data_IF_182276038676
#
_entry.id   IF_182276038676
#
_cell.length_a   1.000
_cell.length_b   1.000
_cell.length_c   1.000
_cell.angle_alpha   90.00
_cell.angle_beta   90.00
_cell.angle_gamma   90.00
#
_symmetry.space_group_name_H-M   'P 1'
#
loop_
_entity.id
_entity.type
_entity.pdbx_description
1 polymer ?
#
# COMPACT_ATOMS: atom_id res chain seq x y z
N UNK A 1 -13.83 -22.97 -8.56
CA UNK A 1 -14.08 -22.81 -7.85
C UNK A 1 -13.16 -22.39 -6.95
N UNK A 2 -11.80 -23.60 -6.51
CA UNK A 2 -10.94 -22.93 -5.59
C UNK A 2 -10.39 -21.44 -5.40
N UNK A 3 -10.47 -21.43 -6.48
CA UNK A 3 -9.53 -19.77 -6.59
C UNK A 3 -10.69 -18.60 -6.19
N UNK A 4 -11.31 -18.22 -6.41
CA UNK A 4 -12.44 -17.75 -5.67
C UNK A 4 -12.88 -17.84 -4.24
N UNK A 5 -13.25 -18.67 -3.82
CA UNK A 5 -12.99 -19.26 -2.09
C UNK A 5 -11.79 -18.78 -1.56
N UNK A 6 -10.34 -18.87 -1.94
CA UNK A 6 -9.46 -18.70 -1.70
C UNK A 6 -9.22 -16.69 -1.23
N UNK A 7 -9.85 -16.18 -2.55
CA UNK A 7 -10.06 -14.89 -2.81
C UNK A 7 -10.77 -13.89 -1.30
N UNK A 8 -11.95 -14.87 -1.15
CA UNK A 8 -13.17 -14.59 -0.41
C UNK A 8 -12.68 -14.45 1.35
N UNK A 9 -12.21 -16.03 1.12
CA UNK A 9 -11.50 -16.30 2.74
C UNK A 9 -10.30 -15.14 3.00
N UNK A 10 -9.26 -14.86 2.07
CA UNK A 10 -8.63 -13.43 2.53
C UNK A 10 -9.35 -12.03 2.85
N UNK A 11 -10.56 -11.78 2.17
CA UNK A 11 -11.38 -10.53 2.18
C UNK A 11 -12.00 -10.51 3.94
N UNK A 12 -12.52 -11.55 3.75
CA UNK A 12 -12.61 -11.87 5.38
C UNK A 12 -11.49 -11.82 6.70
N UNK A 13 -9.97 -12.50 6.43
CA UNK A 13 -9.69 -12.44 6.93
C UNK A 13 -8.97 -10.90 7.04
N UNK A 14 -8.75 -10.46 6.60
CA UNK A 14 -8.69 -8.74 6.11
C UNK A 14 -9.84 -8.18 7.07
N UNK A 15 -10.84 -8.37 7.23
CA UNK A 15 -11.91 -7.47 7.72
C UNK A 15 -11.68 -7.99 9.09
N UNK A 16 -11.44 -9.18 9.61
CA UNK A 16 -10.93 -10.04 10.75
C UNK A 16 -9.87 -9.28 11.39
N UNK A 17 -8.86 -9.25 10.82
CA UNK A 17 -7.81 -8.35 11.26
C UNK A 17 -7.92 -7.07 11.72
N UNK A 18 -8.98 -6.08 10.50
CA UNK A 18 -9.32 -4.86 11.38
C UNK A 18 -10.26 -4.99 12.37
N UNK A 19 -11.06 -5.43 12.79
CA UNK A 19 -11.04 -5.70 13.95
C UNK A 19 -11.02 -6.09 15.18
N UNK A 20 -9.87 -6.88 14.33
CA UNK A 20 -9.14 -7.37 16.18
C UNK A 20 -8.15 -6.22 16.61
N UNK A 21 -7.65 -5.59 15.32
CA UNK A 21 -6.87 -4.37 15.60
C UNK A 21 -7.65 -3.67 16.30
N UNK A 22 -8.46 -2.99 15.91
CA UNK A 22 -9.63 -2.05 16.67
C UNK A 22 -9.83 -2.33 18.04
N UNK A 23 -10.36 -3.47 18.25
CA UNK A 23 -10.88 -3.95 19.46
C UNK A 23 -9.22 -4.03 20.54
N UNK A 24 -7.71 -4.47 20.53
CA UNK A 24 -7.02 -4.40 21.21
C UNK A 24 -6.67 -2.95 21.71
N UNK A 25 -6.73 -2.12 20.25
CA UNK A 25 -6.46 -0.91 20.70
C UNK A 25 -7.33 0.07 21.50
N UNK A 26 -9.11 -0.28 21.69
CA UNK A 26 -9.64 -0.20 22.09
C UNK A 26 -9.08 -0.47 23.82
N UNK A 27 -9.22 -1.70 24.30
CA UNK A 27 -8.61 -2.23 25.17
C UNK A 27 -7.42 -2.11 25.71
N UNK A 28 -6.43 -1.16 24.63
CA UNK A 28 -5.32 -0.29 25.09
C UNK A 28 -5.83 0.69 25.71
N UNK A 29 -6.09 1.23 25.03
CA UNK A 29 -7.01 3.16 25.65
C UNK A 29 -8.00 2.75 26.60
N UNK A 30 -8.66 2.03 27.00
CA UNK A 30 -10.29 1.92 27.81
C UNK A 30 -9.69 1.15 29.03
N UNK A 31 -8.90 0.59 28.72
CA UNK A 31 -8.61 -0.80 30.00
C UNK A 31 -7.31 -0.17 30.43
N UNK A 32 -6.23 -0.89 29.66
CA UNK A 32 -4.77 -1.11 30.22
C UNK A 32 -3.88 0.28 30.94
N UNK A 33 -4.27 1.49 29.96
CA UNK A 33 -3.40 2.38 29.79
C UNK A 33 -4.03 3.08 31.70
N UNK A 34 -5.50 3.14 31.94
CA UNK A 34 -5.92 3.57 32.63
C UNK A 34 -5.76 2.90 34.05
N UNK A 35 -5.70 1.50 33.88
CA UNK A 35 -5.17 0.18 34.91
C UNK A 35 -3.35 0.89 35.51
N UNK A 36 -2.82 1.38 34.55
CA UNK A 36 -1.18 1.37 34.75
C UNK A 36 -1.39 2.66 35.62
N UNK A 37 -2.30 3.53 35.35
CA UNK A 37 -2.20 4.59 35.82
C UNK A 37 -3.16 4.84 37.05
N UNK A 38 -3.99 4.24 37.50
CA UNK A 38 -4.86 4.02 39.00
C UNK A 38 -3.51 3.38 39.65
N UNK A 39 -2.88 1.95 39.38
CA UNK A 39 -2.14 1.25 40.20
C UNK A 39 -0.78 2.01 40.25
N UNK A 40 -0.29 3.25 39.51
CA UNK A 40 0.69 3.78 39.89
C UNK A 40 0.54 5.19 40.97
N UNK A 41 -1.07 5.45 41.31
CA UNK A 41 -1.23 6.69 42.14
C UNK A 41 -1.46 6.18 43.03
N UNK A 42 -2.36 4.69 43.02
CA UNK A 42 -3.19 4.54 44.44
C UNK A 42 -3.03 3.19 44.54
N UNK A 43 -2.10 2.06 43.95
CA UNK A 43 -1.74 0.75 44.20
C UNK A 43 -2.89 -0.44 44.47
N UNK A 44 -3.76 0.17 44.03
CA UNK A 44 -5.38 -0.36 44.23
C UNK A 44 -6.06 -0.49 42.39
N UNK A 45 -6.44 -1.56 42.11
CA UNK A 45 -7.37 -1.79 41.01
C UNK A 45 -8.60 -1.98 40.61
N UNK A 46 -9.19 -1.12 40.15
CA UNK A 46 -10.76 -0.58 40.00
C UNK A 46 -11.47 -2.17 39.70
N UNK A 47 -12.26 -2.51 40.65
CA UNK A 47 -12.93 -3.94 40.19
C UNK A 47 -13.51 -4.08 38.81
N UNK A 48 -14.06 -3.02 38.20
CA UNK A 48 -14.78 -3.09 36.93
C UNK A 48 -13.71 -3.25 36.03
N UNK A 49 -12.71 -2.56 36.03
CA UNK A 49 -11.64 -2.29 35.03
C UNK A 49 -10.40 -3.59 35.31
N UNK A 50 -10.44 -4.20 36.05
CA UNK A 50 -10.20 -5.62 36.29
C UNK A 50 -10.50 -6.68 35.46
N UNK A 51 -12.07 -6.83 36.03
CA UNK A 51 -12.54 -7.64 35.18
C UNK A 51 -13.04 -7.56 33.72
N UNK A 52 -13.04 -5.95 33.27
CA UNK A 52 -12.40 -5.86 31.50
C UNK A 52 -11.84 -6.78 31.55
N UNK A 53 -10.11 -6.25 31.86
CA UNK A 53 -9.00 -6.71 31.76
C UNK A 53 -8.95 -8.76 31.78
N UNK A 54 -9.70 -9.11 32.20
CA UNK A 54 -10.05 -10.34 32.03
C UNK A 54 -10.77 -10.67 31.31
N UNK A 55 -11.66 -10.73 30.48
CA UNK A 55 -12.47 -10.59 29.18
C UNK A 55 -11.51 -10.09 28.49
N UNK A 56 -10.90 -9.39 28.45
CA UNK A 56 -9.77 -9.07 26.62
C UNK A 56 -8.41 -10.37 27.00
N UNK A 57 -8.19 -10.69 27.89
CA UNK A 57 -6.87 -11.64 28.48
C UNK A 57 -8.03 -12.84 27.43
N UNK A 58 -9.01 -13.19 28.47
CA UNK A 58 -10.04 -14.63 27.68
C UNK A 58 -10.36 -14.09 26.30
N UNK A 59 -10.57 -13.28 26.23
CA UNK A 59 -10.61 -13.59 24.21
C UNK A 59 -9.32 -13.11 23.25
N UNK A 60 -7.58 -12.84 24.49
CA UNK A 60 -6.59 -13.13 23.40
C UNK A 60 -6.45 -14.11 23.19
N UNK A 61 -6.99 -15.15 24.62
CA UNK A 61 -6.54 -16.82 24.62
C UNK A 61 -7.14 -17.32 23.75
N UNK A 62 -8.69 -17.30 23.68
CA UNK A 62 -9.60 -18.24 22.76
C UNK A 62 -9.74 -18.03 21.57
N UNK A 63 -10.37 -16.60 21.02
CA UNK A 63 -10.91 -16.46 20.15
C UNK A 63 -10.22 -15.35 19.08
N UNK A 64 -8.81 -14.62 19.54
CA UNK A 64 -7.81 -14.06 19.04
C UNK A 64 -7.03 -14.96 18.06
N UNK A 65 -6.89 -14.30 16.31
CA UNK A 65 -5.81 -14.72 15.58
C UNK A 65 -5.01 -13.80 15.52
N UNK A 66 -3.60 -13.51 15.86
CA UNK A 66 -2.67 -12.56 16.11
C UNK A 66 -1.74 -13.32 14.94
N UNK A 67 -1.33 -12.41 13.95
CA UNK A 67 -0.57 -12.36 12.90
C UNK A 67 0.76 -10.98 13.42
N UNK A 68 1.80 -11.65 12.88
CA UNK A 68 2.63 -10.69 13.13
C UNK A 68 2.42 -9.65 12.28
N UNK A 69 2.05 -9.03 11.85
CA UNK A 69 1.75 -7.69 11.51
C UNK A 69 1.09 -6.77 12.40
N UNK A 70 -0.31 -7.83 13.02
CA UNK A 70 -1.06 -7.34 13.71
C UNK A 70 -0.20 -7.22 15.06
N UNK A 71 0.12 -8.12 15.78
CA UNK A 71 1.22 -7.84 16.94
C UNK A 71 2.02 -6.40 16.67
N UNK A 72 2.93 -6.65 15.34
CA UNK A 72 3.40 -5.23 15.30
C UNK A 72 2.25 -3.52 15.56
N UNK A 73 1.55 -3.70 14.71
CA UNK A 73 0.57 -2.34 14.87
C UNK A 73 0.05 -2.16 16.01
N UNK A 74 -0.12 -3.19 16.73
CA UNK A 74 -0.93 -2.65 18.11
C UNK A 74 -0.03 -2.55 19.02
N UNK A 75 0.81 -3.27 19.16
CA UNK A 75 2.17 -3.42 19.90
C UNK A 75 1.85 -4.62 20.68
N UNK A 76 1.59 -5.65 21.24
CA UNK A 76 0.36 -6.11 21.67
C UNK A 76 1.73 -6.83 22.46
N UNK A 77 2.80 -7.45 22.41
CA UNK A 77 3.73 -7.81 23.07
C UNK A 77 4.02 -7.22 24.43
N UNK A 78 4.25 -5.46 23.47
CA UNK A 78 4.50 -4.46 24.44
C UNK A 78 3.43 -4.53 25.83
N UNK A 79 2.07 -4.34 25.23
CA UNK A 79 0.90 -4.72 25.94
C UNK A 79 0.88 -5.85 27.57
N UNK A 80 0.90 -6.36 26.61
CA UNK A 80 1.16 -7.80 27.88
C UNK A 80 2.42 -7.43 28.41
N UNK A 81 3.44 -7.30 28.28
CA UNK A 81 5.01 -7.29 29.13
C UNK A 81 4.57 -5.79 30.02
N UNK A 82 3.59 -4.97 30.00
CA UNK A 82 3.06 -3.78 30.98
C UNK A 82 2.29 -4.17 31.84
N UNK A 83 1.61 -5.85 32.05
CA UNK A 83 1.20 -6.21 32.71
C UNK A 83 2.10 -7.28 33.90
N UNK A 84 3.04 -7.79 33.32
CA UNK A 84 3.64 -8.62 33.74
C UNK A 84 5.39 -8.27 34.55
N UNK A 85 5.97 -7.45 33.38
CA UNK A 85 7.08 -7.46 33.40
C UNK A 85 7.88 -6.96 34.75
N UNK A 86 8.93 -7.44 35.58
CA UNK A 86 9.57 -7.09 36.21
C UNK A 86 9.63 -5.13 36.37
N UNK A 87 10.27 -4.46 37.57
CA UNK A 87 11.05 -2.92 37.45
C UNK A 87 9.54 -2.04 36.92
N UNK A 88 8.07 -2.38 36.42
CA UNK A 88 7.84 -1.40 36.18
C UNK A 88 6.60 -0.44 37.68
N UNK A 89 6.81 0.50 37.96
CA UNK A 89 6.52 1.19 38.98
C UNK A 89 4.81 1.13 39.42
N UNK A 90 3.64 0.40 38.71
CA UNK A 90 2.80 -0.14 39.15
C UNK A 90 2.95 -1.96 39.02
N UNK A 91 1.59 -2.59 39.77
CA UNK A 91 1.94 -4.18 39.52
C UNK A 91 0.36 -4.27 39.73
N UNK A 92 0.28 -5.10 38.58
CA UNK A 92 -0.99 -6.06 38.40
C UNK A 92 -1.23 -6.85 39.68
N UNK A 93 -2.24 -7.47 39.74
CA UNK A 93 -2.45 -8.62 40.40
C UNK A 93 -1.79 -10.37 39.72
N UNK A 94 -1.64 -10.68 40.70
CA UNK A 94 -0.38 -12.04 40.17
C UNK A 94 -1.04 -12.97 38.58
N UNK A 95 -2.60 -13.27 38.93
CA UNK A 95 -3.52 -13.53 38.07
C UNK A 95 -3.36 -12.92 36.58
N UNK A 96 -3.10 -11.74 36.59
CA UNK A 96 -3.25 -11.28 35.37
C UNK A 96 -1.86 -11.01 35.05
N UNK A 97 -0.91 -10.88 35.93
CA UNK A 97 0.51 -11.04 35.49
C UNK A 97 0.82 -12.53 34.87
N UNK A 98 0.55 -13.90 35.10
CA UNK A 98 0.74 -14.84 34.92
C UNK A 98 0.60 -15.55 33.80
N UNK A 99 -1.13 -14.80 33.35
CA UNK A 99 -2.04 -15.31 31.93
C UNK A 99 -1.54 -14.59 30.86
N UNK A 100 -0.82 -12.89 30.90
CA UNK A 100 -0.27 -12.36 30.22
C UNK A 100 0.73 -12.96 29.41
N UNK A 101 1.59 -13.67 31.11
CA UNK A 101 3.17 -13.70 30.50
C UNK A 101 2.84 -14.90 29.07
N UNK A 102 1.97 -16.19 30.20
CA UNK A 102 1.68 -17.17 29.44
C UNK A 102 1.53 -16.68 27.82
N UNK A 103 0.10 -15.78 27.73
CA UNK A 103 -0.42 -15.01 26.26
C UNK A 103 0.84 -14.89 25.48
N UNK A 104 1.94 -13.68 26.12
CA UNK A 104 3.33 -13.27 25.73
C UNK A 104 4.52 -14.62 24.74
N UNK A 105 3.76 -15.69 26.13
CA UNK A 105 4.98 -16.55 25.56
C UNK A 105 4.43 -17.50 24.48
N UNK A 106 3.47 -17.93 24.53
CA UNK A 106 2.67 -18.71 23.76
C UNK A 106 2.79 -18.05 22.38
N UNK A 107 2.49 -16.96 21.85
CA UNK A 107 2.47 -15.83 20.46
C UNK A 107 3.79 -15.94 19.98
N UNK A 108 4.57 -15.73 21.09
CA UNK A 108 5.88 -15.43 20.98
C UNK A 108 6.72 -16.62 20.53
N UNK A 109 6.49 -18.10 20.54
CA UNK A 109 7.04 -19.25 20.04
C UNK A 109 6.22 -19.35 19.21
N UNK A 110 5.51 -18.81 18.12
CA UNK A 110 4.78 -18.87 17.05
C UNK A 110 5.41 -18.00 16.24
N UNK A 111 5.92 -17.25 16.52
CA UNK A 111 6.44 -15.82 16.17
C UNK A 111 5.30 -15.23 15.49
N UNK A 112 4.00 -15.17 16.38
CA UNK A 112 3.04 -14.49 16.15
C UNK A 112 2.13 -14.56 15.07
N UNK A 113 2.45 -15.94 15.00
CA UNK A 113 0.86 -16.94 14.05
C UNK A 113 2.18 -16.25 12.38
N UNK A 114 3.13 -16.46 12.35
CA UNK A 114 3.67 -16.31 10.99
C UNK A 114 4.01 -17.32 9.94
N UNK A 115 3.60 -18.88 10.82
CA UNK A 115 3.42 -19.98 9.88
C UNK A 115 2.39 -19.84 9.08
N UNK A 116 1.05 -19.56 9.84
CA UNK A 116 -0.27 -19.55 9.44
C UNK A 116 -0.53 -18.14 8.34
N UNK A 117 0.37 -17.07 8.40
CA UNK A 117 0.28 -16.06 7.76
C UNK A 117 0.82 -16.23 6.61
N UNK A 118 2.42 -17.18 6.43
CA UNK A 118 2.92 -17.73 5.31
C UNK A 118 2.41 -18.54 4.30
N UNK A 119 1.20 -19.55 4.89
CA UNK A 119 0.55 -20.35 4.46
C UNK A 119 -0.19 -19.62 3.71
N UNK A 120 -1.31 -19.35 4.46
CA UNK A 120 -2.42 -17.61 4.05
C UNK A 120 -1.97 -17.34 2.68
N UNK A 121 -0.74 -16.60 2.65
CA UNK A 121 0.27 -15.82 1.56
C UNK A 121 0.16 -16.09 0.45
N UNK A 122 0.77 -17.40 0.84
CA UNK A 122 1.10 -18.67 -0.37
C UNK A 122 -0.56 -19.16 -0.97
N UNK A 123 -1.21 -19.45 -0.48
CA UNK A 123 -2.23 -19.95 -0.61
C UNK A 123 -2.84 -18.52 -1.83
N UNK A 124 -2.51 -17.65 -1.20
CA UNK A 124 -3.30 -16.44 -2.03
C UNK A 124 -2.26 -16.39 -3.70
N UNK A 125 -1.23 -16.43 -3.14
CA UNK A 125 -0.26 -16.26 -4.36
C UNK A 125 -0.26 -17.55 -5.34
N UNK A 126 -0.70 -18.60 -4.96
CA UNK A 126 -0.87 -19.98 -5.76
C UNK A 126 -2.60 -19.50 -6.24
N UNK A 127 -3.40 -19.29 -5.83
CA UNK A 127 -4.80 -18.64 -6.12
C UNK A 127 -4.65 -17.83 -7.30
N UNK A 128 -3.65 -16.77 -7.42
CA UNK A 128 -3.29 -16.13 -8.33
C UNK A 128 -2.48 -16.32 -9.44
N UNK A 129 -1.25 -16.89 -9.28
CA UNK A 129 -0.84 -17.80 -9.94
C UNK A 129 -0.94 -18.65 -11.29
N UNK A 130 -2.26 -19.85 -10.34
CA UNK A 130 -3.19 -20.11 -11.79
C UNK A 130 -4.15 -19.99 -12.06
N UNK A 131 -4.20 -18.57 -11.93
CA UNK A 131 -5.16 -17.61 -12.97
C UNK A 131 -4.24 -16.73 -13.64
N UNK A 132 -3.02 -16.47 -13.64
CA UNK A 132 -1.99 -15.98 -14.62
C UNK A 132 -1.27 -16.79 -15.41
N UNK A 133 -1.28 -18.25 -15.05
CA UNK A 133 -0.33 -19.38 -16.03
C UNK A 133 -1.73 -19.49 -17.08
N UNK A 134 -3.24 -19.17 -16.76
CA UNK A 134 -4.08 -19.15 -18.22
C UNK A 134 -4.81 -17.98 -18.93
N UNK A 135 -3.26 -16.85 -18.85
CA UNK A 135 -3.78 -15.52 -19.56
C UNK A 135 -2.51 -15.46 -20.52
N UNK A 136 -2.33 -15.33 -21.58
CA UNK A 136 -1.41 -15.05 -22.16
C UNK A 136 -0.14 -14.11 -22.42
N UNK A 137 0.79 -14.16 -21.77
CA UNK A 137 1.83 -13.20 -21.46
C UNK A 137 1.65 -12.24 -22.84
N UNK A 138 1.79 -11.17 -22.75
CA UNK A 138 1.73 -10.26 -23.74
C UNK A 138 2.72 -9.13 -23.62
N UNK A 139 3.84 -9.30 -23.85
CA UNK A 139 5.13 -8.17 -24.03
C UNK A 139 4.30 -7.23 -24.68
N UNK A 140 4.58 -5.75 -23.69
CA UNK A 140 3.79 -4.81 -24.36
C UNK A 140 5.79 -4.10 -24.62
N UNK A 141 5.15 -4.09 -26.38
CA UNK A 141 6.42 -3.55 -27.02
C UNK A 141 5.90 -2.28 -27.13
N UNK A 142 6.45 -1.10 -25.97
CA UNK A 142 6.22 0.61 -26.72
C UNK A 142 7.35 1.13 -27.59
N UNK A 143 7.28 1.51 -28.89
CA UNK A 143 8.45 2.16 -29.49
C UNK A 143 8.09 2.99 -29.16
N UNK A 144 9.41 3.96 -28.29
CA UNK A 144 10.15 5.13 -27.70
C UNK A 144 11.07 5.54 -28.49
N UNK A 145 10.84 6.11 -29.17
CA UNK A 145 11.94 7.00 -30.10
C UNK A 145 13.04 7.29 -29.18
N UNK A 146 14.03 6.61 -28.97
CA UNK A 146 15.37 7.13 -28.38
C UNK A 146 16.29 6.05 -28.05
N UNK A 147 17.00 4.88 -28.85
CA UNK A 147 17.96 4.02 -28.42
C UNK A 147 18.84 3.98 -29.24
N UNK A 148 19.50 5.10 -29.87
CA UNK A 148 20.88 4.47 -30.98
C UNK A 148 21.78 3.87 -29.95
N UNK A 149 21.93 2.63 -30.04
CA UNK A 149 23.22 1.91 -29.90
C UNK A 149 22.96 0.50 -30.17
N UNK A 150 23.87 0.25 -30.78
CA UNK A 150 23.96 -1.09 -31.95
C UNK A 150 24.65 -2.21 -31.35
N UNK A 151 23.91 -3.03 -30.99
CA UNK A 151 24.21 -4.61 -31.62
C UNK A 151 22.95 -5.82 -31.33
N UNK A 152 23.52 -6.74 -32.25
CA UNK A 152 22.69 -8.07 -32.13
C UNK A 152 21.07 -8.16 -32.60
N UNK A 153 21.30 -8.65 -33.59
CA UNK A 153 20.07 -9.09 -34.68
C UNK A 153 20.12 -10.84 -33.82
N UNK A 154 18.78 -11.01 -33.46
CA UNK A 154 18.15 -12.20 -33.22
C UNK A 154 16.93 -12.10 -33.98
N UNK A 155 16.83 -12.76 -35.40
CA UNK A 155 15.40 -12.84 -36.68
C UNK A 155 14.54 -13.38 -35.55
N UNK A 156 13.13 -12.88 -35.10
CA UNK A 156 12.05 -13.73 -34.63
C UNK A 156 10.69 -13.25 -35.75
N UNK A 157 10.65 -13.89 -36.12
CA UNK A 157 9.06 -14.11 -37.37
C UNK A 157 7.46 -14.01 -36.17
N UNK A 158 7.49 -12.97 -36.61
CA UNK A 158 6.02 -12.38 -36.20
C UNK A 158 4.84 -13.45 -36.78
N UNK A 159 4.19 -14.24 -36.18
CA UNK A 159 2.62 -14.64 -36.18
C UNK A 159 1.94 -13.27 -35.83
N UNK A 160 0.83 -12.53 -36.71
CA UNK A 160 -0.11 -11.42 -36.44
C UNK A 160 -0.89 -12.44 -36.04
N UNK A 161 -1.69 -12.37 -34.78
CA UNK A 161 -3.36 -12.23 -34.46
C UNK A 161 -4.09 -11.33 -34.17
N UNK A 162 -4.81 -11.23 -34.71
CA UNK A 162 -5.99 -9.76 -34.90
C UNK A 162 -5.93 -9.43 -32.90
N UNK A 163 -6.04 -7.96 -32.14
CA UNK A 163 -6.27 -7.66 -31.04
C UNK A 163 -7.87 -8.37 -30.54
N UNK A 164 -7.73 -9.17 -29.58
CA UNK A 164 -8.77 -9.12 -29.27
C UNK A 164 -10.17 -8.21 -28.91
N UNK A 165 -11.13 -8.17 -28.61
CA UNK A 165 -12.14 -6.80 -29.19
C UNK A 165 -12.18 -6.27 -27.80
N UNK A 166 -12.57 -4.61 -27.52
CA UNK A 166 -12.68 -4.34 -26.91
C UNK A 166 -13.92 -3.64 -26.22
N UNK A 167 -14.47 -4.09 -25.28
CA UNK A 167 -15.51 -3.53 -24.64
C UNK A 167 -16.08 -2.48 -23.26
N UNK A 168 -16.45 -1.71 -24.21
CA UNK A 168 -16.26 -0.57 -23.79
C UNK A 168 -17.94 -0.24 -22.96
N UNK A 169 -17.46 0.19 -21.60
CA UNK A 169 -18.17 0.45 -20.80
C UNK A 169 -19.84 1.46 -20.91
N UNK A 170 -20.72 0.76 -21.00
CA UNK A 170 -21.98 2.06 -20.80
C UNK A 170 -22.01 3.20 -19.77
N UNK A 171 -21.76 4.70 -20.74
CA UNK A 171 -21.75 5.58 -20.31
C UNK A 171 -22.46 6.12 -18.46
N UNK A 172 -23.60 5.58 -18.87
CA UNK A 172 -24.60 5.49 -17.61
C UNK A 172 -23.70 4.44 -16.33
N UNK A 173 -23.06 3.87 -16.62
CA UNK A 173 -22.87 2.33 -15.41
C UNK A 173 -22.27 3.00 -14.53
N UNK A 174 -22.79 2.91 -13.49
CA UNK A 174 -22.21 3.78 -11.60
C UNK A 174 -20.33 3.77 -11.34
N UNK A 175 -20.30 2.15 -11.71
CA UNK A 175 -18.80 2.17 -11.70
C UNK A 175 -18.00 3.16 -12.71
N UNK A 176 -18.14 1.87 -13.65
CA UNK A 176 -17.56 2.33 -15.19
C UNK A 176 -18.05 3.69 -16.31
N UNK A 177 -19.04 4.31 -15.99
CA UNK A 177 -19.61 5.10 -16.30
C UNK A 177 -18.93 6.12 -16.49
N UNK A 178 -19.36 7.82 -17.17
CA UNK A 178 -18.80 8.58 -17.34
C UNK A 178 -18.54 9.32 -15.88
N UNK A 179 -19.59 8.93 -14.88
CA UNK A 179 -19.28 9.67 -13.45
C UNK A 179 -18.77 8.87 -12.54
N UNK A 180 -18.81 7.66 -12.69
CA UNK A 180 -17.92 6.23 -12.07
C UNK A 180 -16.71 6.54 -11.84
N UNK A 181 -16.44 5.95 -10.54
CA UNK A 181 -14.80 5.85 -10.16
C UNK A 181 -13.84 5.00 -11.17
N UNK A 182 -14.25 4.20 -12.02
CA UNK A 182 -13.56 3.56 -13.10
C UNK A 182 -13.43 4.39 -14.58
N UNK A 183 -14.05 5.50 -14.44
CA UNK A 183 -14.39 6.10 -16.11
C UNK A 183 -12.91 5.97 -16.56
N UNK A 184 -13.24 6.11 -18.18
CA UNK A 184 -11.39 6.16 -18.85
C UNK A 184 -11.26 4.46 -19.11
N UNK A 185 -11.60 3.41 -18.53
CA UNK A 185 -11.30 2.14 -18.40
C UNK A 185 -12.27 1.33 -19.00
N UNK A 186 -11.89 0.58 -19.67
CA UNK A 186 -12.55 -0.97 -20.82
C UNK A 186 -12.24 -2.04 -20.14
N UNK A 187 -12.73 -3.08 -20.59
CA UNK A 187 -12.65 -4.63 -20.48
C UNK A 187 -11.57 -5.33 -21.79
N UNK A 188 -10.93 -6.03 -21.71
CA UNK A 188 -10.30 -6.73 -22.80
C UNK A 188 -11.31 -8.37 -23.36
N UNK A 189 -11.70 -8.48 -24.34
CA UNK A 189 -12.03 -9.13 -24.88
C UNK A 189 -13.52 -9.83 -24.18
N UNK A 190 -13.52 -11.38 -23.91
CA UNK A 190 -14.29 -11.62 -23.35
C UNK A 190 -13.88 -11.68 -21.70
N UNK A 191 -12.38 -11.20 -21.05
CA UNK A 191 -12.06 -11.19 -20.22
C UNK A 191 -12.78 -10.05 -18.98
N UNK A 192 -12.46 -10.62 -17.68
CA UNK A 192 -12.31 -9.33 -16.85
C UNK A 192 -11.43 -8.12 -16.37
N UNK A 193 -10.68 -8.45 -17.52
CA UNK A 193 -8.99 -8.15 -17.69
C UNK A 193 -9.50 -6.53 -18.18
N UNK A 194 -8.82 -5.09 -16.86
CA UNK A 194 -9.11 -4.32 -17.78
C UNK A 194 -7.86 -3.33 -17.89
N UNK A 195 -8.29 -2.80 -18.99
CA UNK A 195 -7.56 -1.68 -19.55
C UNK A 195 -7.80 -0.63 -19.72
N UNK A 196 -6.86 0.75 -20.69
CA UNK A 196 -7.60 1.57 -21.25
C UNK A 196 -8.84 1.76 -21.90
N UNK A 197 -9.90 2.65 -22.03
CA UNK A 197 -10.74 2.37 -23.12
C UNK A 197 -10.21 3.50 -24.00
N UNK A 198 -9.69 2.99 -25.20
CA UNK A 198 -9.05 3.85 -26.61
C UNK A 198 -10.16 4.53 -27.26
N UNK A 199 -10.61 4.83 -26.53
CA UNK A 199 -11.66 6.07 -26.99
C UNK A 199 -11.73 6.87 -25.88
N UNK A 200 -11.19 7.07 -24.90
CA UNK A 200 -11.02 7.77 -23.74
C UNK A 200 -9.43 8.47 -24.12
N UNK A 201 -9.83 10.37 -24.61
CA UNK A 201 -8.50 10.73 -24.24
C UNK A 201 -7.48 10.95 -23.13
N UNK A 202 -6.66 10.60 -22.66
CA UNK A 202 -5.39 10.43 -21.85
C UNK A 202 -4.95 12.05 -21.76
N UNK A 203 -5.47 12.10 -20.47
CA UNK A 203 -4.88 13.87 -20.08
C UNK A 203 -3.09 13.61 -20.45
N UNK A 204 -2.49 14.86 -20.84
CA UNK A 204 -1.03 14.64 -20.70
C UNK A 204 -0.27 14.78 -19.19
N UNK A 205 0.67 13.88 -18.69
CA UNK A 205 1.18 13.78 -17.36
C UNK A 205 2.51 13.93 -17.45
N UNK A 206 2.53 15.04 -18.33
CA UNK A 206 4.45 15.36 -18.67
C UNK A 206 4.08 16.85 -18.36
N UNK A 207 2.83 17.42 -17.30
CA UNK A 207 2.79 18.77 -16.96
C UNK A 207 3.59 18.62 -15.67
N UNK A 208 4.09 20.13 -15.11
CA UNK A 208 4.59 19.77 -13.64
C UNK A 208 3.42 20.83 -13.05
N UNK A 209 3.64 20.49 -11.48
CA UNK A 209 2.58 21.17 -10.74
C UNK A 209 1.59 20.08 -11.10
N UNK A 210 0.30 20.95 -10.09
CA UNK A 210 -0.98 20.23 -10.25
C UNK A 210 -1.81 19.23 -11.20
N UNK A 211 -1.37 19.80 -12.19
CA UNK A 211 -1.66 19.02 -13.50
C UNK A 211 -3.52 19.25 -13.96
N UNK A 212 -4.06 20.28 -13.01
CA UNK A 212 -5.46 20.70 -13.22
C UNK A 212 -6.01 19.32 -11.90
N UNK A 213 -5.02 18.94 -11.07
CA UNK A 213 -5.56 17.83 -10.06
C UNK A 213 -5.89 18.61 -8.57
N UNK A 214 -6.51 18.41 -7.97
CA UNK A 214 -7.15 18.91 -6.59
C UNK A 214 -6.90 17.97 -5.56
N UNK A 215 -6.18 18.73 -4.90
CA UNK A 215 -5.23 17.82 -3.60
C UNK A 215 -6.56 16.81 -2.98
N UNK A 216 -6.46 15.95 -2.59
CA UNK A 216 -7.27 14.14 -2.36
C UNK A 216 -7.75 13.96 -3.32
N UNK A 217 -7.96 14.11 -4.51
CA UNK A 217 -8.41 13.65 -5.78
C UNK A 217 -7.62 12.02 -5.05
N UNK A 218 -9.03 11.10 -5.78
CA UNK A 218 -8.78 9.62 -5.56
C UNK A 218 -9.08 8.52 -6.62
N UNK A 219 -8.39 7.73 -6.72
CA UNK A 219 -8.37 6.97 -8.06
C UNK A 219 -8.60 5.35 -7.40
N UNK A 220 -9.08 4.31 -7.78
CA UNK A 220 -9.26 2.79 -7.47
C UNK A 220 -8.10 2.43 -7.66
N UNK A 221 -7.73 2.75 -9.32
CA UNK A 221 -6.56 2.09 -9.71
C UNK A 221 -5.13 2.68 -10.45
N UNK A 222 -4.02 2.70 -10.19
CA UNK A 222 -2.37 3.44 -10.83
C UNK A 222 -3.11 3.92 -12.74
N UNK A 223 -3.90 2.99 -12.57
CA UNK A 223 -4.31 2.83 -14.49
C UNK A 223 -5.68 3.82 -14.75
N UNK A 224 -6.59 4.54 -13.77
CA UNK A 224 -7.21 5.57 -13.84
C UNK A 224 -6.59 6.52 -13.74
N UNK A 225 -5.36 6.78 -12.87
CA UNK A 225 -4.79 7.91 -12.31
C UNK A 225 -4.13 8.21 -13.66
N UNK A 226 -3.85 7.51 -14.48
CA UNK A 226 -3.44 7.71 -15.71
C UNK A 226 -3.87 7.98 -16.72
N UNK A 227 -4.93 7.74 -16.70
CA UNK A 227 -5.75 8.23 -18.09
C UNK A 227 -6.01 9.84 -17.45
N UNK A 228 -6.45 10.15 -15.94
CA UNK A 228 -6.75 11.84 -15.88
C UNK A 228 -5.02 12.25 -15.63
N UNK A 229 -4.25 12.19 -15.94
CA UNK A 229 -2.95 12.65 -16.02
C UNK A 229 -2.26 12.85 -14.67
N UNK A 230 -2.36 12.10 -13.52
CA UNK A 230 -2.09 12.41 -12.44
C UNK A 230 -0.42 11.45 -12.18
N UNK A 231 -0.41 10.82 -12.75
CA UNK A 231 0.77 9.68 -13.17
C UNK A 231 1.04 8.85 -14.36
N UNK A 232 2.23 8.33 -15.10
CA UNK A 232 2.89 8.36 -16.16
C UNK A 232 2.95 6.52 -16.51
N UNK A 233 2.71 5.90 -15.30
CA UNK A 233 3.04 5.03 -15.39
C UNK A 233 1.68 3.60 -14.91
N UNK A 234 1.48 2.60 -15.65
CA UNK A 234 0.50 1.75 -15.06
C UNK A 234 0.77 1.09 -13.80
N UNK A 235 2.10 0.94 -13.60
CA UNK A 235 2.45 0.02 -12.43
C UNK A 235 4.03 0.94 -11.46
N UNK A 236 4.70 1.37 -12.60
CA UNK A 236 6.23 1.91 -11.85
C UNK A 236 5.54 3.12 -11.05
N UNK A 237 6.50 3.45 -9.73
CA UNK A 237 6.34 4.19 -8.83
C UNK A 237 7.19 5.50 -9.17
N UNK A 238 7.67 6.34 -10.26
CA UNK A 238 7.83 7.28 -10.73
C UNK A 238 7.79 7.30 -12.17
N UNK A 239 7.46 8.23 -12.75
CA UNK A 239 7.52 9.10 -13.63
C UNK A 239 7.54 10.42 -14.10
N UNK A 240 9.06 10.22 -15.40
CA UNK A 240 9.75 12.16 -15.41
C UNK A 240 10.93 11.01 -16.25
N UNK A 241 11.95 12.69 -16.65
CA UNK A 241 12.52 12.02 -17.40
C UNK A 241 13.84 12.29 -16.99
N UNK A 242 15.03 12.12 -17.50
CA UNK A 242 16.57 12.54 -16.92
C UNK A 242 16.45 13.54 -17.17
N UNK A 243 16.02 14.31 -18.26
CA UNK A 243 16.59 15.55 -18.80
C UNK A 243 15.49 16.63 -17.70
N UNK A 244 14.63 16.79 -17.82
CA UNK A 244 13.26 17.51 -17.14
C UNK A 244 13.36 17.53 -15.70
N UNK A 245 13.51 15.96 -15.06
CA UNK A 245 13.18 16.04 -13.66
C UNK A 245 11.45 15.11 -13.61
N UNK A 246 11.14 14.42 -12.45
CA UNK A 246 9.93 13.42 -12.21
C UNK A 246 8.85 14.44 -12.18
N UNK A 247 7.67 14.69 -13.12
CA UNK A 247 6.39 15.02 -12.90
C UNK A 247 5.59 14.53 -11.68
N UNK A 248 5.55 12.79 -11.29
CA UNK A 248 4.95 12.75 -10.47
C UNK A 248 5.66 10.98 -9.50
N UNK A 249 5.33 11.12 -8.61
CA UNK A 249 5.88 9.57 -8.03
C UNK A 249 4.99 9.20 -7.22
N UNK A 250 4.61 7.52 -6.91
CA UNK A 250 3.60 6.88 -5.88
C UNK A 250 4.25 6.55 -5.40
N UNK A 251 3.84 6.19 -3.76
CA UNK A 251 4.29 5.83 -2.42
C UNK A 251 2.92 4.75 -2.09
N UNK A 252 3.97 3.78 -2.39
CA UNK A 252 3.56 2.28 -2.16
C UNK A 252 4.35 1.49 -1.14
N UNK A 253 3.81 0.29 -0.83
CA UNK A 253 4.40 -0.94 -0.06
C UNK A 253 5.53 -1.97 -0.98
N UNK A 254 6.10 -1.21 -2.02
CA UNK A 254 7.02 -2.16 -3.13
C UNK A 254 7.93 -2.21 -2.73
N UNK A 255 9.08 -1.18 -2.06
CA UNK A 255 9.94 -1.18 -1.10
C UNK A 255 10.19 -1.07 0.33
N UNK A 256 9.04 -2.32 0.62
CA UNK A 256 8.83 -2.28 2.31
C UNK A 256 9.93 -2.47 3.29
N UNK A 257 9.98 -1.39 4.17
CA UNK A 257 11.35 -1.04 5.02
C UNK A 257 12.22 0.17 4.65
N UNK A 258 12.10 0.30 3.73
CA UNK A 258 13.31 1.67 3.33
C UNK A 258 12.39 2.47 2.97
N UNK A 259 11.35 3.16 2.49
CA UNK A 259 10.40 4.22 2.58
C UNK A 259 10.48 4.83 3.77
N UNK A 260 10.48 5.57 4.12
CA UNK A 260 9.58 6.54 4.96
C UNK A 260 9.11 7.33 4.87
N UNK A 261 7.94 7.88 5.33
CA UNK A 261 6.70 8.74 4.88
C UNK A 261 6.28 9.58 6.31
N UNK A 262 6.56 10.67 6.80
CA UNK A 262 6.47 11.51 7.70
C UNK A 262 5.04 12.56 6.84
N UNK A 263 4.50 12.71 6.11
CA UNK A 263 3.47 13.52 5.59
C UNK A 263 4.23 14.62 4.82
N UNK A 264 4.60 15.31 5.64
CA UNK A 264 5.14 16.63 4.55
C UNK A 264 6.50 16.77 4.21
N UNK A 265 7.28 15.15 4.91
CA UNK A 265 8.86 14.79 4.40
C UNK A 265 8.39 13.43 4.28
N UNK A 266 9.12 13.27 2.79
CA UNK A 266 9.41 11.69 2.27
C UNK A 266 10.80 11.68 2.24
N UNK A 267 11.09 10.21 2.49
CA UNK A 267 12.31 9.63 2.17
C UNK A 267 11.64 8.21 1.59
N UNK A 268 12.23 8.86 -0.11
CA UNK A 268 11.70 7.60 -1.43
C UNK A 268 12.94 7.04 -1.87
N UNK A 269 13.05 5.55 -1.75
CA UNK A 269 14.12 4.58 -2.45
C UNK A 269 14.16 4.68 -3.80
N UNK A 270 15.14 4.55 -4.04
CA UNK A 270 15.55 4.41 -5.93
C UNK A 270 14.84 3.08 -6.18
N UNK A 271 14.93 2.98 -7.71
CA UNK A 271 14.94 1.39 -8.29
C UNK A 271 15.38 0.48 -7.46
N UNK A 272 15.24 -0.61 -7.32
CA UNK A 272 16.37 -1.60 -7.13
C UNK A 272 17.07 -1.71 -5.50
N UNK A 273 16.76 -0.79 -4.78
CA UNK A 273 17.19 -0.63 -3.46
C UNK A 273 17.12 -1.96 -2.11
N UNK A 274 16.21 -2.61 -2.16
CA UNK A 274 15.89 -4.05 -1.59
C UNK A 274 16.79 -4.69 -1.49
N UNK A 275 16.98 -5.28 -2.97
CA UNK A 275 17.95 -6.35 -3.40
C UNK A 275 19.45 -6.09 -3.51
N UNK A 276 19.82 -4.86 -3.50
CA UNK A 276 21.34 -4.76 -3.47
C UNK A 276 22.12 -5.44 -2.05
N UNK A 277 23.14 -5.80 -2.66
CA UNK A 277 24.05 -6.72 -2.08
C UNK A 277 25.45 -5.83 -1.31
N UNK A 278 25.77 -5.05 -2.90
CA UNK A 278 27.02 -4.40 -2.66
C UNK A 278 27.10 -3.07 -2.01
N UNK A 279 27.74 -3.06 -0.82
CA UNK A 279 28.23 -2.54 0.39
C UNK A 279 29.25 -1.12 0.29
N UNK A 280 29.71 -1.02 -1.53
CA UNK A 280 30.72 0.30 -1.66
C UNK A 280 29.63 1.24 -2.78
N UNK A 281 28.88 0.61 -3.00
CA UNK A 281 28.01 1.08 -4.30
C UNK A 281 26.72 0.64 -4.72
N UNK A 282 25.78 2.20 -4.81
CA UNK A 282 24.13 1.54 -5.25
C UNK A 282 23.91 0.68 -6.55
N UNK A 283 23.39 0.34 -6.83
CA UNK A 283 22.74 -0.24 -7.88
C UNK A 283 22.96 0.93 -9.06
N UNK A 284 22.72 0.80 -10.26
CA UNK A 284 22.86 1.36 -11.63
C UNK A 284 21.50 2.07 -11.56
N UNK A 285 21.51 3.48 -11.52
CA UNK A 285 20.40 4.16 -11.47
C UNK A 285 19.66 3.99 -12.78
N UNK A 286 18.12 3.79 -12.75
CA UNK A 286 17.45 3.83 -14.05
C UNK A 286 17.39 5.26 -14.40
N UNK A 287 16.66 4.67 -15.43
CA UNK A 287 16.14 6.05 -16.47
C UNK A 287 15.04 7.30 -15.20
N UNK A 288 14.21 6.39 -14.70
CA UNK A 288 13.33 6.61 -13.44
C UNK A 288 14.19 7.36 -12.70
N UNK A 289 15.02 6.75 -12.00
CA UNK A 289 15.61 7.10 -10.79
C UNK A 289 16.44 8.49 -11.03
N UNK A 290 17.01 8.94 -12.42
CA UNK A 290 17.70 9.43 -12.88
C UNK A 290 16.79 11.15 -12.88
N UNK A 291 15.35 10.51 -13.27
CA UNK A 291 14.51 11.52 -13.02
C UNK A 291 14.43 12.48 -11.96
N UNK A 292 14.56 11.44 -10.72
CA UNK A 292 14.57 12.26 -9.52
C UNK A 292 15.69 12.93 -9.18
N UNK A 293 16.74 12.04 -9.66
CA UNK A 293 18.01 13.26 -9.88
C UNK A 293 17.95 14.54 -10.07
N UNK A 294 17.59 14.86 -11.23
CA UNK A 294 17.27 15.50 -12.13
C UNK A 294 16.54 16.80 -11.31
N UNK A 295 15.46 16.40 -10.25
CA UNK A 295 14.20 16.96 -9.84
C UNK A 295 15.31 17.86 -8.61
N UNK A 296 16.40 17.33 -8.49
CA UNK A 296 17.15 18.08 -7.46
C UNK A 296 17.58 19.44 -8.16
N UNK A 297 18.57 19.48 -9.18
CA UNK A 297 18.67 20.33 -9.93
C UNK A 297 17.63 21.25 -10.39
N UNK A 298 16.39 20.86 -11.25
CA UNK A 298 15.39 21.73 -11.76
C UNK A 298 14.63 22.12 -10.58
N UNK A 299 14.20 21.66 -9.83
CA UNK A 299 13.48 22.35 -8.61
C UNK A 299 12.04 22.45 -9.09
N UNK A 300 11.74 21.69 -9.93
CA UNK A 300 10.42 21.30 -10.47
C UNK A 300 9.33 20.69 -9.34
N UNK A 301 7.97 20.96 -9.15
CA UNK A 301 6.88 20.54 -8.46
C UNK A 301 6.74 19.46 -8.95
N UNK A 302 6.96 17.85 -7.85
CA UNK A 302 6.54 16.58 -8.48
C UNK A 302 4.95 16.32 -7.75
N UNK A 303 4.39 15.67 -8.42
CA UNK A 303 2.77 15.28 -7.79
C UNK A 303 2.92 14.17 -6.95
N UNK A 304 2.95 13.65 -5.83
CA UNK A 304 3.03 12.84 -5.00
C UNK A 304 1.64 11.80 -4.88
N UNK A 305 1.71 11.31 -5.05
CA UNK A 305 0.12 10.31 -4.84
C UNK A 305 0.97 9.14 -3.35
N UNK A 306 -0.13 8.45 -3.00
CA UNK A 306 0.08 7.69 -1.82
C UNK A 306 -1.36 6.85 -2.21
N UNK A 307 -0.56 4.91 -2.08
CA UNK A 307 -1.49 4.37 -2.54
C UNK A 307 -1.36 3.47 -1.22
N UNK A 308 -3.01 2.63 -1.08
CA UNK A 308 -3.30 1.59 0.02
C UNK A 308 -2.41 0.89 0.01
N UNK A 309 -1.50 0.21 -0.51
CA UNK A 309 -0.29 -0.56 -0.10
C UNK A 309 0.84 -0.07 0.43
N UNK A 310 0.60 1.69 0.69
CA UNK A 310 1.52 1.75 1.58
C UNK A 310 1.52 1.93 2.97
N UNK A 311 2.62 1.11 3.72
CA UNK A 311 2.78 1.36 4.74
C UNK A 311 2.52 2.51 5.96
N UNK A 312 1.82 3.55 5.85
CA UNK A 312 1.93 4.63 6.21
C UNK A 312 0.78 5.41 6.81
N UNK A 313 0.38 5.98 7.99
CA UNK A 313 -0.60 6.52 8.11
C UNK A 313 -1.55 7.68 7.44
N UNK A 314 -0.79 8.30 6.71
CA UNK A 314 -1.39 9.06 5.67
C UNK A 314 -1.58 8.35 4.05
N UNK A 315 -1.83 6.93 4.12
CA UNK A 315 -1.97 6.51 2.74
C UNK A 315 -3.55 6.34 2.76
N UNK A 316 -4.08 6.35 1.83
CA UNK A 316 -6.05 5.64 1.78
C UNK A 316 -6.32 4.53 2.26
N UNK A 317 -7.12 4.12 2.45
CA UNK A 317 -7.55 2.66 3.20
C UNK A 317 -7.57 2.10 1.90
N UNK A 318 -7.94 2.56 1.04
CA UNK A 318 -8.01 1.95 -0.68
C UNK A 318 -7.45 3.01 -1.82
N UNK A 319 -7.48 2.34 -2.85
CA UNK A 319 -7.03 2.85 -4.12
C UNK A 319 -5.62 3.71 -3.99
N UNK A 320 -5.53 4.79 -4.27
CA UNK A 320 -4.69 5.79 -4.92
C UNK A 320 -5.08 7.07 -4.54
N UNK A 321 -4.24 8.09 -3.59
CA UNK A 321 -4.85 9.85 -3.53
C UNK A 321 -3.69 10.85 -4.14
N UNK A 322 -4.10 11.58 -4.55
CA UNK A 322 -3.09 12.61 -4.90
C UNK A 322 -3.20 13.68 -3.63
N UNK A 323 -1.95 13.59 -3.00
CA UNK A 323 -1.63 14.17 -1.41
C UNK A 323 -1.08 15.72 -1.75
N UNK A 324 -0.64 16.15 -3.13
CA UNK A 324 0.01 17.52 -3.03
C UNK A 324 1.60 17.48 -4.00
N UNK A 325 2.09 18.53 -4.09
CA UNK A 325 3.30 18.80 -4.73
C UNK A 325 4.17 18.79 -3.39
N UNK A 326 5.22 18.50 -4.07
CA UNK A 326 6.78 17.92 -3.26
C UNK A 326 7.63 18.65 -4.20
N UNK A 327 8.88 18.49 -3.36
CA UNK A 327 10.04 19.54 -3.94
C UNK A 327 10.94 18.39 -3.64
N UNK A 328 11.99 17.56 -4.75
CA UNK A 328 13.42 16.77 -4.58
C UNK A 328 14.23 17.45 -3.88
N UNK A 329 14.93 17.46 -2.59
CA UNK A 329 15.45 18.28 -1.93
C UNK A 329 17.34 17.72 -1.89
N UNK A 330 16.81 16.47 -1.48
CA UNK A 330 18.67 15.77 -1.77
C UNK A 330 18.11 14.27 -1.91
N UNK A 331 19.38 13.71 -2.34
CA UNK A 331 19.98 12.27 -2.42
C UNK A 331 20.83 11.71 -1.55
N UNK A 332 20.93 10.83 -0.96
CA UNK A 332 21.74 10.38 0.38
C UNK A 332 21.95 9.15 0.13
N UNK A 333 23.26 8.48 -0.47
CA UNK A 333 23.10 7.10 0.06
C UNK A 333 23.12 6.13 1.61
N UNK A 334 22.20 5.21 1.72
CA UNK A 334 21.65 4.54 2.75
C UNK A 334 22.16 3.17 2.48
N UNK A 335 21.97 2.36 3.53
CA UNK A 335 22.17 0.64 3.77
C UNK A 335 21.14 -0.05 3.84
N UNK A 336 20.72 -0.96 3.27
CA UNK A 336 19.47 -1.87 3.25
C UNK A 336 19.86 -3.00 4.36
N UNK A 337 18.95 -3.91 4.80
CA UNK A 337 18.96 -4.95 6.07
C UNK A 337 20.03 -5.61 5.47
N UNK A 338 20.57 -5.95 4.33
CA UNK A 338 21.13 -6.60 3.97
C UNK A 338 22.97 -5.77 3.76
N UNK A 339 23.00 -4.70 4.41
CA UNK A 339 24.24 -4.05 4.29
C UNK A 339 24.43 -2.86 3.11
N UNK A 340 23.74 -3.78 2.00
CA UNK A 340 23.85 -2.87 0.90
C UNK A 340 23.33 -1.28 0.66
N UNK A 341 24.48 -0.75 -0.63
CA UNK A 341 23.99 0.83 -0.60
C UNK A 341 22.55 1.07 -1.18
N UNK A 342 21.72 2.23 -1.21
CA UNK A 342 20.99 2.28 -1.91
C UNK A 342 20.56 4.25 -1.92
N UNK A 343 20.14 4.85 -2.92
CA UNK A 343 19.95 5.93 -3.02
C UNK A 343 18.46 6.02 -2.40
N UNK A 344 18.35 7.41 -1.82
CA UNK A 344 17.59 7.16 -0.54
C UNK A 344 17.28 9.32 -0.97
N UNK A 345 16.30 9.25 -1.41
CA UNK A 345 15.48 11.03 -2.17
C UNK A 345 14.91 11.56 -0.86
N UNK A 346 15.26 12.07 -0.27
CA UNK A 346 14.40 13.54 0.22
C UNK A 346 13.65 14.63 -0.34
N UNK A 347 12.16 14.22 -0.19
CA UNK A 347 10.89 15.31 -0.93
C UNK A 347 10.30 15.99 0.52
N UNK A 348 10.33 17.06 0.06
CA UNK A 348 10.10 18.56 1.04
C UNK A 348 8.20 18.51 0.52
N UNK A 349 7.22 18.82 0.77
CA UNK A 349 5.64 19.69 0.52
C UNK A 349 5.94 20.49 0.27
N UNK A 350 5.04 21.42 -0.81
CA UNK A 350 5.61 22.51 -0.92
C UNK A 350 4.00 23.52 -0.26
N UNK A 351 4.81 24.64 0.68
CA UNK A 351 3.74 25.56 1.36
C UNK A 351 2.49 26.12 0.27
N UNK A 352 1.71 26.29 1.28
CA UNK A 352 0.30 27.38 0.49
C UNK A 352 -0.37 25.89 0.13
N UNK A 353 -0.64 24.72 0.31
CA UNK A 353 -1.45 23.21 0.32
C UNK A 353 -1.89 23.41 1.18
N UNK A 354 -3.51 22.72 0.94
CA UNK A 354 -4.16 22.20 2.30
C UNK A 354 -3.57 21.28 2.76
N UNK A 355 -3.78 21.24 3.83
CA UNK A 355 -2.84 20.08 5.27
C UNK A 355 -3.45 18.78 4.63
N UNK A 356 -2.53 17.67 4.95
CA UNK A 356 -2.64 16.69 4.72
C UNK A 356 -3.47 15.65 5.66
N UNK A 357 -4.03 16.62 6.97
CA UNK A 357 -4.65 16.07 8.01
C UNK A 357 -6.62 16.38 7.39
N UNK A 358 -6.57 17.41 6.81
CA UNK A 358 -7.92 17.84 6.22
C UNK A 358 -8.41 16.76 4.94
N UNK A 359 -7.49 16.33 4.47
CA UNK A 359 -7.81 15.76 3.22
C UNK A 359 -8.92 14.18 3.72
N UNK A 360 -9.94 13.76 3.62
CA UNK A 360 -10.75 13.00 4.20
C UNK A 360 -11.19 11.31 2.70
N UNK A 361 -11.03 11.85 1.70
CA UNK A 361 -10.81 10.83 0.50
C UNK A 361 -10.18 9.64 0.72
N UNK A 362 -10.23 8.54 0.30
CA UNK A 362 -11.68 7.76 -0.21
C UNK A 362 -12.84 8.34 0.69
N UNK A 363 -14.02 9.31 0.29
CA UNK A 363 -15.44 8.80 0.80
C UNK A 363 -15.78 7.61 1.33
N UNK A 364 -16.61 7.42 1.67
CA UNK A 364 -17.81 6.18 2.26
C UNK A 364 -17.94 5.57 1.02
N UNK A 365 -18.64 6.95 -0.04
CA UNK A 365 -19.33 5.93 -1.25
C UNK A 365 -17.84 5.71 -2.35
N UNK A 366 -17.06 6.31 -2.42
CA UNK A 366 -15.76 5.39 -2.98
C UNK A 366 -15.26 4.49 -2.23
N UNK A 367 -15.08 4.14 -1.33
CA UNK A 367 -14.56 3.01 -0.55
C UNK A 367 -16.32 1.75 -0.91
N UNK A 368 -17.61 2.17 -0.48
CA UNK A 368 -18.19 1.15 -1.43
C UNK A 368 -18.20 1.07 -2.39
N UNK A 369 -18.02 1.75 -3.53
CA UNK A 369 -17.91 1.39 -4.94
C UNK A 369 -16.83 1.11 -5.53
N UNK A 370 -15.52 0.67 -4.70
CA UNK A 370 -14.21 0.39 -4.91
C UNK A 370 -14.63 -1.67 -4.33
N UNK A 371 -15.25 -1.71 -2.79
CA UNK A 371 -15.90 -2.74 -3.13
C UNK A 371 -16.52 -3.55 -4.46
N UNK A 372 -17.19 -2.55 -5.23
CA UNK A 372 -18.07 -3.02 -6.19
C UNK A 372 -17.36 -3.54 -7.36
N UNK A 373 -16.39 -2.72 -7.95
CA UNK A 373 -15.53 -3.19 -9.69
C UNK A 373 -15.36 -4.33 -9.28
N UNK A 374 -15.09 -5.07 -8.35
CA UNK A 374 -15.30 -7.22 -8.79
C UNK A 374 -16.47 -7.58 -9.05
N UNK A 375 -17.54 -6.54 -8.75
CA UNK A 375 -18.91 -7.77 -9.29
C UNK A 375 -18.38 -7.54 -11.06
N UNK A 376 -17.61 -6.37 -11.62
CA UNK A 376 -17.54 -6.96 -12.76
C UNK A 376 -18.39 -5.67 -13.99
N UNK A 377 -18.30 -5.63 -14.97
CA UNK A 377 -19.16 -5.31 -15.78
C UNK A 377 -19.89 -6.19 -16.33
N UNK A 378 -21.68 -6.50 -15.88
CA UNK A 378 -22.14 -7.28 -17.01
C UNK A 378 -23.03 -6.29 -17.79
N UNK A 379 -22.66 -6.59 -19.45
CA UNK A 379 -23.44 -5.83 -19.90
C UNK A 379 -25.19 -6.51 -19.87
N UNK A 380 -26.20 -5.37 -19.99
CA UNK A 380 -27.55 -5.41 -19.70
C UNK A 380 -28.02 -6.67 -21.12
N UNK A 381 -27.66 -7.27 -21.24
CA UNK A 381 -28.04 -8.09 -22.89
C UNK A 381 -26.75 -9.43 -23.25
N UNK A 382 -27.14 -10.15 -22.19
CA UNK A 382 -26.26 -11.57 -21.84
C UNK A 382 -27.08 -12.33 -20.84
#
# INVERSE_FOLDING_TARGET
MASIDAINANIEYLAAFERQRDHIRAEAHQCLRPLCVQLLRHRRCDPERLARLDKFLDWLAEEATISPTLARETRLGDLLRLIYEPGQRWRFPEEQQRRAQELHQRWSASQWGQAEEDARRSQVVAAVATRDQAAPRVVYSFDDPEEEDTSRRSNRTTTTSAPAPVRIPDQSHPIFGREGIMWGLAFAGSSQTIQINPECLRKDFRVFGHNGLTIGRWWPRQLAALVHGAHGSSQGGIAGTQNTGAYSIVVSGTYDGLDRDEGNTLYYSGSNSHNNRDQNSPPPSTTRTLALKASIGSQQPVRVLRSASGESRYCPMVGLRYDGLYRVVSCNNKKNAYGGIYEQFKLERLEGQEPLSSITTPTDLQVRDFGRINLGYRSRNA
#
